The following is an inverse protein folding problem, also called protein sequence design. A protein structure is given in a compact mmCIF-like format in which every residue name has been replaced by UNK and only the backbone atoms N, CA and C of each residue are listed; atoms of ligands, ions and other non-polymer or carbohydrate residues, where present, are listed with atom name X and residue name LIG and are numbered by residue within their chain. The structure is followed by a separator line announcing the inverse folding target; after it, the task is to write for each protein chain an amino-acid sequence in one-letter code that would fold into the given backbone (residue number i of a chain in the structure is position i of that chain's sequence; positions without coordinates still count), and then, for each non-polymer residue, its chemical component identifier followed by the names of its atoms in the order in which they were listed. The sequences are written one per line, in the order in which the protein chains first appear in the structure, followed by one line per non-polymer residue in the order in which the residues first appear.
data_IF_284052264986
#
_entry.id   IF_284052264986
#
_cell.length_a   1.000
_cell.length_b   1.000
_cell.length_c   1.000
_cell.angle_alpha   90.00
_cell.angle_beta   90.00
_cell.angle_gamma   90.00
#
_symmetry.space_group_name_H-M   'P 1'
#
loop_
_entity.id
_entity.type
_entity.pdbx_description
1 polymer ?
#
# COMPACT_ATOMS: atom_id res chain seq x y z
N UNK A 1 -20.78 1.24 23.85
CA UNK A 1 -20.93 2.00 22.66
C UNK A 1 -20.21 0.83 21.44
N UNK A 2 -21.11 0.59 20.57
CA UNK A 2 -20.34 -0.27 19.59
C UNK A 2 -19.72 0.66 18.73
N UNK A 3 -18.57 0.62 18.76
CA UNK A 3 -17.74 1.42 17.52
C UNK A 3 -17.86 0.57 16.33
N UNK A 4 -18.59 1.44 15.23
CA UNK A 4 -18.77 0.68 14.07
C UNK A 4 -17.75 0.53 13.43
N UNK A 5 -17.03 -0.67 12.78
CA UNK A 5 -15.77 -0.58 12.30
C UNK A 5 -15.40 0.28 10.85
N UNK A 6 -14.24 1.51 10.88
CA UNK A 6 -13.67 2.43 10.32
C UNK A 6 -14.16 1.86 8.61
N UNK A 7 -14.43 2.92 7.76
CA UNK A 7 -14.74 2.68 6.62
C UNK A 7 -13.17 2.16 5.98
N UNK A 8 -12.86 1.54 5.07
CA UNK A 8 -11.76 0.78 4.97
C UNK A 8 -10.85 1.08 3.66
N UNK A 9 -10.43 1.94 3.54
CA UNK A 9 -10.11 2.51 1.78
C UNK A 9 -8.70 1.63 1.49
N UNK A 10 -8.33 1.24 -0.01
CA UNK A 10 -7.10 -0.06 -0.32
C UNK A 10 -6.51 1.07 -1.45
N UNK A 11 -5.53 2.18 -0.99
CA UNK A 11 -5.28 2.62 -2.11
C UNK A 11 -3.57 2.00 -2.29
N UNK A 12 -3.78 2.20 -3.80
CA UNK A 12 -2.61 1.53 -4.75
C UNK A 12 -1.77 2.40 -5.50
N UNK A 13 -0.91 2.71 -5.21
CA UNK A 13 0.12 3.69 -5.72
C UNK A 13 1.04 3.22 -6.69
N UNK A 14 1.50 3.71 -8.29
CA UNK A 14 2.27 3.68 -8.88
C UNK A 14 3.63 3.85 -8.23
N UNK A 15 4.71 2.68 -8.38
CA UNK A 15 6.38 2.74 -7.42
C UNK A 15 6.97 3.79 -8.14
N UNK A 16 6.41 5.16 -8.38
CA UNK A 16 7.03 6.13 -8.48
C UNK A 16 7.06 7.35 -7.17
N UNK A 17 8.06 8.23 -6.65
CA UNK A 17 8.04 8.49 -5.53
C UNK A 17 7.11 10.07 -5.91
N UNK A 18 6.79 10.33 -6.97
CA UNK A 18 5.80 11.64 -7.93
C UNK A 18 4.43 10.75 -7.74
N UNK A 19 4.59 9.62 -7.64
CA UNK A 19 2.95 9.11 -7.25
C UNK A 19 2.64 8.92 -5.74
N UNK A 20 3.54 7.95 -5.18
CA UNK A 20 3.66 7.98 -3.58
C UNK A 20 3.43 8.92 -2.70
N UNK A 21 3.92 10.08 -3.41
CA UNK A 21 3.93 10.98 -1.55
C UNK A 21 2.30 11.63 -2.07
N UNK A 22 2.34 12.32 -3.25
CA UNK A 22 0.67 12.96 -3.39
C UNK A 22 -0.36 11.60 -2.71
N UNK A 23 0.00 10.45 -2.42
CA UNK A 23 -1.20 9.28 -2.76
C UNK A 23 -0.98 9.26 -1.33
N UNK A 24 -0.11 9.31 -0.54
CA UNK A 24 0.29 9.33 0.62
C UNK A 24 -0.57 10.77 1.50
N UNK A 25 -0.15 11.84 0.94
CA UNK A 25 -0.54 13.13 1.50
C UNK A 25 -2.49 12.72 1.53
N UNK A 26 -3.05 12.64 0.10
CA UNK A 26 -4.45 12.41 0.28
C UNK A 26 -4.93 10.93 0.89
N UNK A 27 -3.90 10.22 1.30
CA UNK A 27 -4.74 8.66 1.91
C UNK A 27 -4.24 9.88 3.69
N UNK A 28 -3.41 10.59 3.71
CA UNK A 28 -3.71 11.32 5.72
C UNK A 28 -4.87 12.12 5.60
N UNK A 29 -5.19 12.51 5.04
CA UNK A 29 -5.99 13.54 4.61
C UNK A 29 -7.54 12.74 4.70
N UNK A 30 -7.37 12.10 4.23
CA UNK A 30 -8.71 11.03 4.11
C UNK A 30 -8.70 9.99 5.86
N UNK A 31 -7.35 9.26 6.24
CA UNK A 31 -7.65 9.01 7.87
C UNK A 31 -7.90 9.95 9.06
N UNK A 32 -7.21 11.46 8.16
CA UNK A 32 -7.85 12.62 9.16
C UNK A 32 -9.32 12.35 9.58
N UNK A 33 -10.02 12.22 8.82
CA UNK A 33 -11.64 12.18 8.80
C UNK A 33 -12.63 10.92 8.82
N UNK A 34 -11.32 10.20 9.76
CA UNK A 34 -12.13 8.81 10.31
C UNK A 34 -12.43 7.81 9.18
N UNK A 35 -11.42 8.13 8.42
CA UNK A 35 -11.21 6.35 7.62
C UNK A 35 -9.85 5.33 8.04
N UNK A 36 -10.06 4.04 7.78
CA UNK A 36 -9.00 3.51 7.53
C UNK A 36 -8.24 3.18 6.35
N UNK A 37 -7.16 3.42 6.29
CA UNK A 37 -6.32 3.91 4.58
C UNK A 37 -5.24 2.76 4.77
N UNK A 38 -5.21 1.50 4.21
CA UNK A 38 -3.88 1.14 3.61
C UNK A 38 -3.97 1.33 2.61
N UNK A 39 -1.91 2.45 2.54
CA UNK A 39 -1.16 2.41 1.04
C UNK A 39 -0.56 1.61 0.58
N UNK A 40 -0.80 0.76 -0.59
CA UNK A 40 0.11 -0.52 -1.03
C UNK A 40 0.76 0.05 -2.33
N UNK A 41 2.37 -0.45 -2.10
CA UNK A 41 3.68 -0.40 -3.18
C UNK A 41 3.97 -1.29 -3.18
N UNK A 42 4.94 -1.93 -4.06
CA UNK A 42 5.89 -2.76 -4.22
C UNK A 42 6.66 -2.48 -3.23
N UNK A 43 7.40 -3.58 -3.17
CA UNK A 43 8.24 -4.03 -1.94
C UNK A 43 9.32 -3.29 -2.01
N UNK A 44 10.30 -3.37 -3.18
CA UNK A 44 11.59 -2.50 -3.37
C UNK A 44 11.05 -0.79 -2.75
N UNK A 45 10.14 -0.55 -3.03
CA UNK A 45 9.82 1.09 -2.90
C UNK A 45 9.79 0.83 -1.07
N UNK A 46 8.41 0.03 -0.30
CA UNK A 46 8.66 -0.10 1.01
C UNK A 46 9.80 -0.14 1.74
N UNK A 47 10.98 -0.89 1.14
CA UNK A 47 11.94 -0.92 2.06
C UNK A 47 13.11 0.69 1.74
N UNK A 48 12.74 1.35 0.68
CA UNK A 48 13.20 2.64 0.75
C UNK A 48 12.61 3.17 1.58
N UNK A 49 11.31 3.51 2.06
CA UNK A 49 10.54 4.38 2.50
C UNK A 49 10.66 3.80 4.22
N UNK A 50 11.42 1.92 4.64
CA UNK A 50 11.28 1.80 5.73
C UNK A 50 12.94 2.70 6.32
N UNK A 51 13.71 2.57 5.22
CA UNK A 51 15.27 3.11 5.61
C UNK A 51 15.18 4.42 6.07
N UNK A 52 13.87 5.44 5.77
CA UNK A 52 14.00 6.97 5.32
C UNK A 52 12.72 6.97 6.49
N UNK A 53 12.31 6.48 7.15
CA UNK A 53 10.59 6.51 8.14
C UNK A 53 10.86 5.39 9.07
N UNK A 54 11.24 4.14 9.71
CA UNK A 54 11.33 3.41 10.44
C UNK A 54 9.54 3.27 10.02
N UNK A 55 8.52 2.66 8.87
CA UNK A 55 7.60 2.30 8.58
C UNK A 55 7.70 0.82 8.83
N UNK A 56 7.16 0.37 9.60
CA UNK A 56 6.74 -1.27 9.40
C UNK A 56 5.31 -1.95 8.87
N UNK A 57 5.64 -2.94 7.63
CA UNK A 57 4.29 -2.96 7.36
C UNK A 57 3.48 -3.65 8.79
N UNK A 58 1.81 -3.37 7.82
CA UNK A 58 0.95 -3.78 8.65
C UNK A 58 0.78 -3.07 10.33
N UNK A 59 1.80 -2.14 10.45
CA UNK A 59 1.54 -0.88 11.48
C UNK A 59 0.04 0.26 11.21
N UNK A 60 -0.19 -0.01 12.40
CA UNK A 60 -1.47 1.25 12.07
C UNK A 60 -0.79 2.61 12.62
N UNK A 61 -1.15 3.85 12.27
CA UNK A 61 -0.64 4.64 12.43
C UNK A 61 -1.83 5.81 12.89
N UNK A 62 -1.98 6.73 13.63
CA UNK A 62 -3.14 7.22 13.73
C UNK A 62 -3.02 8.01 13.38
N UNK A 63 -3.85 9.30 12.50
CA UNK A 63 -4.08 10.34 11.80
C UNK A 63 -5.30 11.03 12.05
N UNK A 64 -5.62 11.86 12.69
CA UNK A 64 -6.98 12.90 13.19
C UNK A 64 -7.38 11.53 13.94
N UNK A 65 -8.95 11.38 13.01
CA UNK A 65 -9.58 10.26 13.61
C UNK A 65 -10.14 9.32 13.14
N UNK A 66 -8.57 8.80 12.54
CA UNK A 66 -8.51 7.70 11.79
C UNK A 66 -7.23 6.79 11.69
N UNK A 67 -6.94 6.04 10.47
CA UNK A 67 -5.36 5.35 10.80
C UNK A 67 -4.91 5.15 9.23
N UNK A 68 -3.72 4.96 9.23
CA UNK A 68 -2.78 4.81 8.33
C UNK A 68 -2.36 4.03 8.31
N UNK A 69 -2.25 2.86 7.26
CA UNK A 69 -0.76 1.25 7.44
C UNK A 69 -0.36 1.35 6.15
N UNK A 70 0.90 1.24 5.72
CA UNK A 70 1.23 0.78 4.66
C UNK A 70 1.34 -0.80 4.59
N UNK A 71 1.39 -1.06 3.51
CA UNK A 71 1.28 -2.51 3.14
C UNK A 71 2.54 -3.21 1.54
N UNK A 72 3.72 -3.81 1.38
CA UNK A 72 3.94 -4.21 -0.07
C UNK A 72 3.52 -5.32 -0.18
N UNK A 73 3.53 -5.59 -1.83
CA UNK A 73 3.36 -6.67 -2.42
C UNK A 73 4.38 -7.62 -3.19
N UNK A 74 5.21 -8.25 -3.13
CA UNK A 74 6.01 -8.60 -4.56
C UNK A 74 5.99 -8.71 -5.75
N UNK A 75 6.78 -8.22 -6.73
CA UNK A 75 6.37 -7.89 -7.94
C UNK A 75 7.33 -8.79 -8.96
N UNK A 76 7.80 -9.89 -8.39
CA UNK A 76 8.22 -11.22 -8.74
C UNK A 76 9.96 -10.94 -9.08
N UNK A 77 10.89 -9.72 -9.18
CA UNK A 77 12.26 -9.55 -9.56
C UNK A 77 12.72 -9.41 -8.29
N UNK A 78 14.39 -9.75 -8.74
CA UNK A 78 15.05 -9.47 -7.29
C UNK A 78 15.40 -7.66 -7.22
N UNK A 79 15.56 -7.09 -6.50
CA UNK A 79 16.02 -5.59 -6.47
C UNK A 79 16.70 -4.63 -7.54
N UNK A 80 17.79 -5.61 -7.98
CA UNK A 80 18.73 -5.39 -8.42
C UNK A 80 18.65 -5.98 -9.61
N UNK A 81 17.36 -6.59 -10.37
CA UNK A 81 17.20 -7.14 -11.62
C UNK A 81 17.35 -6.14 -12.85
N UNK A 82 18.63 -6.11 -13.45
CA UNK A 82 18.80 -5.48 -14.49
C UNK A 82 17.33 -5.33 -15.39
N UNK A 83 16.33 -5.43 -15.85
CA UNK A 83 15.41 -5.55 -16.42
C UNK A 83 14.38 -4.35 -15.81
N UNK A 84 14.60 -3.90 -14.74
CA UNK A 84 13.75 -2.96 -14.04
C UNK A 84 14.23 -1.46 -14.49
N UNK A 85 15.41 -1.57 -15.35
CA UNK A 85 15.85 -0.45 -15.82
C UNK A 85 15.44 0.12 -16.91
N UNK A 86 14.60 -1.01 -17.73
CA UNK A 86 13.86 -0.78 -19.16
C UNK A 86 12.30 -1.15 -18.75
N UNK A 87 11.85 0.41 -18.70
CA UNK A 87 10.28 0.62 -18.40
C UNK A 87 9.42 0.12 -18.57
N UNK A 88 8.98 -0.17 -20.10
CA UNK A 88 8.07 -1.19 -20.75
C UNK A 88 7.90 -2.90 -20.35
N UNK A 89 9.37 -3.62 -19.83
CA UNK A 89 9.25 -4.79 -19.13
C UNK A 89 8.85 -4.73 -17.91
N UNK A 90 9.31 -3.19 -16.73
CA UNK A 90 8.60 -3.60 -15.73
C UNK A 90 7.30 -3.17 -15.46
N UNK A 91 6.98 -2.40 -16.45
CA UNK A 91 5.76 -2.31 -16.42
C UNK A 91 4.82 -3.37 -16.64
N UNK A 92 5.12 -4.54 -17.73
CA UNK A 92 4.50 -5.08 -17.48
C UNK A 92 4.56 -6.69 -16.30
N UNK A 93 6.15 -6.63 -16.00
CA UNK A 93 6.29 -7.53 -15.00
C UNK A 93 4.68 -6.76 -13.34
N UNK A 94 5.33 -5.46 -13.33
CA UNK A 94 4.19 -5.05 -12.47
C UNK A 94 2.66 -5.06 -12.36
N UNK A 95 2.30 -5.07 -13.59
CA UNK A 95 0.72 -5.60 -13.91
C UNK A 95 0.62 -7.17 -13.62
N UNK A 96 2.10 -8.03 -14.02
CA UNK A 96 1.86 -9.14 -14.11
C UNK A 96 1.71 -10.10 -12.84
N UNK A 97 2.41 -9.17 -11.58
CA UNK A 97 2.29 -9.87 -10.33
C UNK A 97 1.30 -8.88 -9.67
N UNK A 98 1.17 -7.53 -9.83
CA UNK A 98 0.03 -6.91 -8.95
C UNK A 98 -1.01 -7.29 -8.97
N UNK A 99 -1.58 -7.32 -10.35
CA UNK A 99 -3.16 -7.85 -10.21
C UNK A 99 -3.12 -8.68 -9.40
N UNK A 100 -2.48 -10.33 -9.79
CA UNK A 100 -2.93 -11.68 -8.55
C UNK A 100 -2.78 -11.15 -6.84
N UNK A 101 -1.80 -10.20 -6.86
CA UNK A 101 -0.97 -9.97 -5.22
C UNK A 101 -2.31 -8.86 -4.74
N UNK A 102 -2.64 -7.80 -5.14
CA UNK A 102 -3.76 -6.61 -5.13
C UNK A 102 -4.93 -7.64 -4.50
N UNK A 103 -5.37 -8.81 -5.75
CA UNK A 103 -6.69 -9.39 -5.40
C UNK A 103 -6.32 -10.19 -3.59
N UNK A 104 -5.29 -11.58 -3.92
CA UNK A 104 -5.10 -11.87 -2.50
C UNK A 104 -5.33 -10.92 -1.70
N UNK A 105 -4.32 -9.48 -1.40
CA UNK A 105 -4.64 -9.31 -0.32
C UNK A 105 -5.74 -8.18 0.15
N UNK A 106 -6.79 -8.12 -0.83
CA UNK A 106 -8.34 -7.43 -0.53
C UNK A 106 -8.94 -9.11 0.40
N UNK A 107 -8.64 -10.28 -0.46
CA UNK A 107 -8.95 -11.14 0.06
C UNK A 107 -8.83 -11.73 1.65
N UNK A 108 -8.11 -11.55 1.78
CA UNK A 108 -6.78 -11.91 2.83
C UNK A 108 -7.61 -10.67 3.77
N UNK A 109 -7.80 -9.50 3.64
CA UNK A 109 -8.17 -8.74 4.98
C UNK A 109 -9.82 -8.95 5.00
N UNK A 110 -10.49 -9.15 4.15
CA UNK A 110 -11.73 -10.08 4.77
C UNK A 110 -12.08 -11.22 5.17
N UNK A 111 -11.02 -12.26 4.93
CA UNK A 111 -10.89 -13.19 5.65
C UNK A 111 -10.49 -12.92 7.17
N UNK A 112 -9.76 -11.88 7.43
CA UNK A 112 -9.73 -11.73 8.83
C UNK A 112 -10.26 -10.52 9.67
N UNK A 113 -11.17 -10.29 8.79
CA UNK A 113 -12.70 -9.09 9.21
C UNK A 113 -11.92 -7.80 9.57
N UNK A 114 -11.62 -7.80 8.84
CA UNK A 114 -11.02 -6.33 8.04
C UNK A 114 -11.05 -6.11 6.36
N UNK A 115 -12.38 -5.89 5.97
CA UNK A 115 -13.09 -6.25 4.77
C UNK A 115 -12.48 -4.55 4.23
N UNK A 116 -12.20 -4.54 2.66
CA UNK A 116 -12.19 -3.35 2.19
C UNK A 116 -13.52 -2.97 1.82
N UNK A 117 -13.72 -1.67 2.16
CA UNK A 117 -15.30 -1.28 1.47
C UNK A 117 -15.26 -0.73 0.29
#
# INVERSE_FOLDING_TARGET
MSTEPLLHAFLVSFPAQGHVNPLLRLGKRLASKGLLITLSTPKVLSKQMAKANNITDDQLIPVGDGFLRFESFQDGWDDDDPRRAHLDQYMHQLELAGKPAISAMIKRYAEQNRPVS
#
